data_IF_276217568721
#
_entry.id   IF_276217568721
#
_cell.length_a   1.000
_cell.length_b   1.000
_cell.length_c   1.000
_cell.angle_alpha   90.00
_cell.angle_beta   90.00
_cell.angle_gamma   90.00
#
_symmetry.space_group_name_H-M   'P 1'
#
loop_
_entity.id
_entity.type
_entity.pdbx_description
1 polymer ?
#
# COMPACT_ATOMS: atom_id res chain seq x y z
N UNK A 1 34.45 -32.94 27.90
CA UNK A 1 34.26 -32.77 28.79
C UNK A 1 32.86 -33.68 29.49
N UNK A 2 33.15 -34.04 30.26
CA UNK A 2 31.60 -35.01 31.23
C UNK A 2 31.14 -33.97 32.16
N UNK A 3 29.87 -34.63 31.97
CA UNK A 3 28.54 -33.53 33.20
C UNK A 3 28.73 -33.39 34.48
N UNK A 4 29.93 -34.39 34.87
CA UNK A 4 29.95 -33.51 36.33
C UNK A 4 31.05 -32.44 36.10
N UNK A 5 31.58 -31.91 35.52
CA UNK A 5 32.56 -30.59 35.67
C UNK A 5 31.60 -29.37 35.07
N UNK A 6 30.23 -29.72 34.54
CA UNK A 6 29.19 -29.10 34.42
C UNK A 6 28.55 -28.49 35.63
N UNK A 7 28.23 -29.47 36.11
CA UNK A 7 27.77 -28.90 37.47
C UNK A 7 28.49 -28.72 38.72
N UNK A 8 29.81 -28.71 38.94
CA UNK A 8 30.39 -27.94 39.95
C UNK A 8 30.65 -25.94 39.64
N UNK A 9 30.20 -25.61 38.53
CA UNK A 9 30.37 -24.06 38.18
C UNK A 9 29.18 -23.86 38.10
N UNK A 10 27.96 -24.26 38.66
CA UNK A 10 26.25 -23.65 38.74
C UNK A 10 25.78 -24.40 39.88
N UNK A 11 26.70 -25.12 41.13
CA UNK A 11 25.66 -24.81 42.21
C UNK A 11 25.95 -23.52 43.18
N UNK A 12 24.83 -23.06 43.46
CA UNK A 12 24.70 -21.76 44.53
C UNK A 12 24.99 -22.45 45.71
N UNK A 13 26.60 -22.09 46.29
CA UNK A 13 26.02 -22.05 47.31
C UNK A 13 25.17 -21.44 48.48
N UNK A 14 24.49 -21.98 49.31
CA UNK A 14 23.75 -21.29 50.03
C UNK A 14 23.89 -20.49 50.98
N UNK A 15 23.16 -19.37 51.35
CA UNK A 15 22.85 -18.31 52.18
C UNK A 15 23.66 -16.84 51.76
N UNK A 16 24.67 -17.20 50.97
CA UNK A 16 24.91 -15.48 49.99
C UNK A 16 24.36 -14.41 49.29
N UNK A 17 23.58 -14.91 48.76
CA UNK A 17 22.01 -14.17 47.84
C UNK A 17 21.35 -13.92 48.61
N UNK A 18 20.74 -14.56 49.50
CA UNK A 18 19.65 -14.00 50.67
C UNK A 18 20.33 -12.95 51.98
N UNK A 19 21.60 -13.13 51.74
CA UNK A 19 22.30 -12.26 52.86
C UNK A 19 22.49 -10.87 52.31
N UNK A 20 22.89 -10.83 51.13
CA UNK A 20 23.02 -9.65 50.14
C UNK A 20 21.46 -8.99 49.97
N UNK A 21 20.78 -9.91 49.14
CA UNK A 21 19.08 -9.05 49.54
C UNK A 21 18.60 -8.87 50.88
N UNK A 22 18.89 -9.31 52.19
CA UNK A 22 18.57 -8.49 53.17
C UNK A 22 19.66 -7.41 53.73
N UNK A 23 21.10 -7.42 53.02
CA UNK A 23 21.88 -6.42 53.67
C UNK A 23 21.17 -5.06 52.78
N UNK A 24 20.45 -5.39 51.58
CA UNK A 24 20.26 -4.72 50.61
C UNK A 24 18.95 -3.67 51.14
N UNK A 25 17.85 -4.74 51.38
CA UNK A 25 16.38 -4.30 52.39
C UNK A 25 16.65 -3.52 53.45
N UNK A 26 17.10 -4.06 54.20
CA UNK A 26 17.88 -3.05 55.10
C UNK A 26 18.88 -1.53 55.20
N UNK A 27 19.53 -1.60 54.49
CA UNK A 27 20.19 -0.36 53.67
C UNK A 27 19.17 0.29 53.24
N UNK A 28 18.07 0.25 52.77
CA UNK A 28 16.98 0.93 52.12
C UNK A 28 16.21 1.35 53.11
N UNK A 29 16.30 0.33 54.58
CA UNK A 29 15.16 0.41 55.20
C UNK A 29 15.64 1.86 56.22
N UNK A 30 16.78 2.16 56.35
CA UNK A 30 17.73 3.32 57.38
C UNK A 30 17.83 4.47 56.77
N UNK A 31 17.89 4.50 55.29
CA UNK A 31 18.30 6.24 54.31
C UNK A 31 17.12 6.86 53.94
N UNK A 32 15.85 6.33 54.84
CA UNK A 32 14.90 7.09 54.29
C UNK A 32 14.00 7.89 55.88
N UNK A 33 15.05 8.41 56.67
CA UNK A 33 14.79 9.60 57.71
C UNK A 33 15.81 11.06 56.78
N UNK A 34 15.14 12.13 56.39
CA UNK A 34 15.73 13.08 55.41
C UNK A 34 15.58 13.26 54.24
N UNK A 35 14.62 13.85 53.32
CA UNK A 35 14.07 14.55 52.61
C UNK A 35 13.47 14.50 51.42
N UNK A 36 12.11 15.65 51.06
CA UNK A 36 11.88 16.47 50.42
C UNK A 36 10.67 15.95 49.45
N UNK A 37 9.41 16.18 48.86
CA UNK A 37 8.36 15.23 48.58
C UNK A 37 8.07 15.31 47.37
N UNK A 38 8.49 15.73 46.06
CA UNK A 38 8.67 15.51 44.55
C UNK A 38 8.70 14.28 43.81
N UNK A 39 9.10 12.94 43.94
CA UNK A 39 8.67 12.35 43.86
C UNK A 39 7.48 11.39 44.14
N UNK A 40 6.57 11.60 44.74
CA UNK A 40 5.30 11.14 44.63
C UNK A 40 4.11 11.54 43.65
N UNK A 41 4.54 12.80 43.90
CA UNK A 41 3.29 13.42 42.72
C UNK A 41 3.77 12.43 40.94
N UNK A 42 5.47 12.56 40.62
CA UNK A 42 5.52 12.03 39.01
C UNK A 42 4.79 10.43 39.08
N UNK A 43 5.38 9.49 40.33
CA UNK A 43 4.48 8.25 40.41
C UNK A 43 2.81 8.25 40.61
N UNK A 44 2.46 9.44 41.17
CA UNK A 44 0.92 9.42 40.97
C UNK A 44 0.49 9.63 39.53
N UNK A 45 1.34 10.78 38.76
CA UNK A 45 0.72 11.20 37.80
C UNK A 45 1.22 10.72 36.47
N UNK A 46 2.19 9.24 36.70
CA UNK A 46 2.55 8.41 36.22
C UNK A 46 1.76 7.20 36.20
N UNK A 47 0.68 7.22 36.99
CA UNK A 47 0.06 6.27 37.62
C UNK A 47 -1.56 6.21 36.80
N UNK A 48 -1.38 8.00 36.84
CA UNK A 48 -2.81 8.84 36.38
C UNK A 48 -2.46 8.60 34.81
N UNK A 49 -1.65 8.28 34.43
CA UNK A 49 -1.33 8.54 32.43
C UNK A 49 -1.51 7.34 32.53
N UNK A 50 -1.11 6.47 33.61
CA UNK A 50 -1.38 4.94 32.86
C UNK A 50 -2.88 4.39 33.19
N UNK A 51 -3.54 5.16 33.61
CA UNK A 51 -5.02 4.68 34.94
C UNK A 51 -5.92 5.62 33.93
N UNK A 52 -5.38 6.77 32.97
CA UNK A 52 -5.77 7.37 31.68
C UNK A 52 -5.66 6.62 30.55
N UNK A 53 -4.44 6.05 30.37
CA UNK A 53 -4.42 5.01 29.00
C UNK A 53 -5.16 3.41 29.95
N UNK A 54 -5.11 2.85 30.72
CA UNK A 54 -6.20 2.27 31.15
C UNK A 54 -7.85 2.28 31.25
N UNK A 55 -8.47 3.81 31.43
CA UNK A 55 -9.49 4.13 31.67
C UNK A 55 -10.10 4.35 30.13
N UNK A 56 -9.75 4.33 28.84
CA UNK A 56 -10.15 3.83 28.07
C UNK A 56 -10.21 2.55 27.26
N UNK A 57 -9.49 1.92 28.47
CA UNK A 57 -9.81 0.52 28.19
C UNK A 57 -10.89 -0.29 29.13
N UNK A 58 -11.82 -0.09 29.53
CA UNK A 58 -13.00 -0.72 29.38
C UNK A 58 -14.50 0.39 29.23
N UNK A 59 -14.09 1.31 28.26
CA UNK A 59 -15.21 1.46 27.57
C UNK A 59 -15.09 0.08 26.13
N UNK A 60 -15.66 -0.50 25.80
CA UNK A 60 -16.31 -1.75 24.69
C UNK A 60 -15.41 -0.50 23.40
N UNK A 61 -14.86 -1.34 22.69
CA UNK A 61 -14.61 -0.80 21.46
C UNK A 61 -15.77 -0.70 20.40
N UNK A 62 -15.76 0.81 20.18
CA UNK A 62 -16.52 1.43 19.48
C UNK A 62 -16.55 0.95 18.36
N UNK A 63 -17.84 0.16 17.55
CA UNK A 63 -17.89 -0.02 16.18
C UNK A 63 -18.36 0.41 15.46
N UNK A 64 -18.13 0.72 13.95
CA UNK A 64 -19.23 1.18 13.39
C UNK A 64 -20.37 0.35 13.16
N UNK A 65 -21.82 0.71 12.68
CA UNK A 65 -22.51 0.27 12.10
C UNK A 65 -22.31 -1.00 11.13
N UNK A 66 -21.87 -0.67 10.22
CA UNK A 66 -21.15 -0.84 8.92
C UNK A 66 -20.17 -2.00 9.58
N UNK A 67 -19.44 -1.94 10.29
CA UNK A 67 -18.55 -3.16 11.04
C UNK A 67 -18.92 -4.10 11.57
N UNK A 68 -20.36 -3.71 12.53
CA UNK A 68 -21.13 -5.01 13.55
C UNK A 68 -21.54 -5.55 12.04
N UNK A 69 -22.50 -4.82 11.26
CA UNK A 69 -23.19 -5.96 10.42
C UNK A 69 -22.42 -6.44 9.50
N UNK A 70 -20.93 -6.03 9.19
CA UNK A 70 -19.95 -7.14 8.64
C UNK A 70 -20.00 -8.57 9.55
N UNK A 71 -19.51 -8.00 11.10
CA UNK A 71 -19.44 -9.30 11.69
C UNK A 71 -20.28 -10.37 11.73
N UNK A 72 -21.86 -9.30 11.96
CA UNK A 72 -23.33 -10.29 11.90
C UNK A 72 -23.01 -11.08 10.44
N UNK A 73 -22.34 -10.38 9.53
CA UNK A 73 -22.81 -11.26 8.25
C UNK A 73 -21.96 -12.56 8.10
N UNK A 74 -20.21 -12.19 8.70
CA UNK A 74 -19.67 -13.35 8.75
C UNK A 74 -19.96 -14.40 9.47
N UNK A 75 -20.38 -14.06 11.00
CA UNK A 75 -21.00 -15.32 11.46
C UNK A 75 -22.63 -15.98 11.20
N UNK A 76 -23.01 -15.50 10.33
CA UNK A 76 -24.21 -15.96 9.65
C UNK A 76 -23.79 -17.19 8.63
N UNK A 77 -22.41 -17.02 7.94
CA UNK A 77 -21.60 -17.60 7.10
C UNK A 77 -21.16 -18.50 7.75
N UNK A 78 -20.34 -18.27 8.57
CA UNK A 78 -19.38 -19.22 9.54
C UNK A 78 -20.72 -20.52 9.86
N UNK A 79 -22.06 -19.93 10.11
CA UNK A 79 -23.21 -20.97 10.92
C UNK A 79 -23.82 -21.75 9.74
N UNK A 80 -23.94 -21.23 8.56
CA UNK A 80 -24.85 -21.62 7.65
C UNK A 80 -23.46 -22.35 6.45
N UNK A 81 -22.75 -21.99 6.35
CA UNK A 81 -21.50 -22.63 5.48
C UNK A 81 -20.30 -23.28 5.84
N UNK A 82 -20.46 -23.28 7.14
CA UNK A 82 -18.85 -23.14 7.50
C UNK A 82 -17.95 -22.02 6.69
N UNK A 83 -18.06 -21.10 6.62
CA UNK A 83 -17.10 -20.06 6.33
C UNK A 83 -16.38 -19.47 7.26
N UNK A 84 -15.22 -19.56 7.01
CA UNK A 84 -13.79 -19.43 7.74
C UNK A 84 -12.82 -17.88 7.08
N UNK A 85 -11.99 -17.61 8.71
CA UNK A 85 -11.58 -16.42 8.07
C UNK A 85 -10.59 -16.50 6.93
N UNK A 86 -9.68 -17.76 6.77
CA UNK A 86 -8.83 -17.49 5.75
C UNK A 86 -9.87 -17.49 4.04
N UNK A 87 -10.99 -18.31 3.79
CA UNK A 87 -11.80 -18.03 2.95
C UNK A 87 -12.34 -16.61 2.81
N UNK A 88 -12.49 -15.64 3.80
CA UNK A 88 -12.81 -14.57 4.10
C UNK A 88 -11.78 -13.84 2.91
N UNK A 89 -10.08 -13.98 2.78
CA UNK A 89 -9.64 -13.00 1.57
C UNK A 89 -9.64 -13.50 0.60
N UNK A 90 -10.89 -14.56 -0.02
CA UNK A 90 -10.95 -14.77 -1.19
C UNK A 90 -12.57 -14.04 -2.13
N UNK A 91 -12.64 -13.44 -0.89
CA UNK A 91 -14.27 -12.51 -1.31
C UNK A 91 -13.67 -10.63 -0.87
N UNK A 92 -14.23 -9.77 -2.01
CA UNK A 92 -14.58 -8.54 -1.69
C UNK A 92 -15.78 -7.99 -0.63
N UNK A 93 -15.63 -7.87 0.57
CA UNK A 93 -16.87 -7.55 1.27
C UNK A 93 -17.47 -6.31 1.01
N UNK A 94 -18.28 -6.17 0.73
CA UNK A 94 -19.38 -4.88 0.88
C UNK A 94 -20.81 -4.70 1.59
N UNK A 95 -21.43 -3.55 2.24
CA UNK A 95 -22.20 -3.97 2.94
C UNK A 95 -22.63 -2.39 2.80
N UNK A 96 -23.82 -2.61 2.65
CA UNK A 96 -25.15 -1.61 1.82
C UNK A 96 -26.48 -1.49 2.72
N UNK A 97 -26.76 -0.14 3.30
CA UNK A 97 -28.12 -0.12 4.05
C UNK A 97 -29.03 0.44 2.64
N UNK A 98 -30.39 -0.23 2.77
CA UNK A 98 -31.50 0.12 1.96
C UNK A 98 -32.47 -0.04 2.71
N UNK A 99 -33.82 0.75 3.00
CA UNK A 99 -34.48 0.73 3.77
C UNK A 99 -34.88 -0.16 4.87
N UNK A 100 -33.90 0.29 5.64
CA UNK A 100 -33.94 -0.28 7.32
C UNK A 100 -33.06 -1.70 7.09
N UNK A 101 -32.74 -2.29 6.46
CA UNK A 101 -32.36 -3.48 6.09
C UNK A 101 -30.58 -3.00 5.57
N UNK A 102 -29.27 -3.71 6.21
CA UNK A 102 -28.47 -3.91 5.69
C UNK A 102 -28.15 -5.34 4.81
N UNK A 103 -27.33 -5.36 3.26
CA UNK A 103 -27.43 -6.04 2.78
C UNK A 103 -25.61 -6.07 2.76
N UNK A 104 -25.14 -7.29 2.82
CA UNK A 104 -23.72 -7.68 2.98
C UNK A 104 -23.24 -8.94 2.17
N UNK A 105 -22.55 -7.90 0.96
CA UNK A 105 -22.00 -9.17 0.19
C UNK A 105 -21.02 -9.30 -0.28
N UNK A 106 -20.32 -10.67 -0.32
CA UNK A 106 -19.38 -11.45 -0.60
C UNK A 106 -18.39 -11.75 -1.61
N UNK A 107 -18.29 -10.94 -2.81
CA UNK A 107 -18.24 -11.15 -4.24
C UNK A 107 -16.65 -11.73 -4.56
N UNK A 108 -16.62 -12.85 -4.92
CA UNK A 108 -15.13 -13.54 -5.06
C UNK A 108 -13.99 -12.71 -6.04
N UNK A 109 -12.87 -12.40 -5.12
CA UNK A 109 -12.11 -11.13 -5.71
C UNK A 109 -11.66 -11.82 -7.37
N UNK A 110 -11.90 -10.86 -8.21
CA UNK A 110 -11.29 -10.99 -9.21
C UNK A 110 -9.35 -11.69 -9.34
N UNK A 111 -8.88 -11.44 -8.26
CA UNK A 111 -7.31 -11.49 -8.33
C UNK A 111 -7.14 -12.85 -7.84
N UNK A 112 -7.82 -13.68 -7.10
CA UNK A 112 -7.70 -15.14 -7.20
C UNK A 112 -7.93 -16.05 -8.40
N UNK A 113 -8.00 -15.11 -9.69
CA UNK A 113 -7.65 -15.93 -10.93
C UNK A 113 -8.89 -16.65 -11.48
N UNK A 114 -8.79 -17.05 -12.65
CA UNK A 114 -9.59 -18.06 -13.38
C UNK A 114 -10.80 -18.72 -12.87
N UNK A 115 -10.69 -18.97 -11.69
CA UNK A 115 -12.09 -19.89 -11.06
C UNK A 115 -12.71 -19.32 -9.91
N UNK A 116 -12.24 -17.97 -9.59
CA UNK A 116 -13.00 -16.92 -8.55
C UNK A 116 -14.76 -16.77 -9.04
N UNK A 117 -14.96 -17.22 -10.48
CA UNK A 117 -16.78 -17.21 -11.10
C UNK A 117 -17.27 -18.60 -10.13
N UNK A 118 -16.31 -19.72 -10.21
CA UNK A 118 -16.41 -21.04 -9.36
C UNK A 118 -16.85 -21.18 -8.21
N UNK A 119 -16.29 -20.06 -6.96
CA UNK A 119 -16.84 -19.57 -5.56
C UNK A 119 -18.46 -18.82 -5.51
N UNK A 120 -19.07 -18.37 -6.59
CA UNK A 120 -19.97 -17.60 -6.62
C UNK A 120 -20.35 -16.36 -5.07
N UNK A 121 -21.00 -15.74 -5.27
CA UNK A 121 -21.46 -14.68 -4.09
C UNK A 121 -22.02 -15.30 -3.02
N UNK A 122 -21.70 -14.33 -2.18
CA UNK A 122 -22.64 -15.27 -0.62
C UNK A 122 -22.99 -13.94 -0.41
N UNK A 123 -24.58 -13.59 0.07
CA UNK A 123 -25.25 -12.28 0.40
C UNK A 123 -25.72 -12.61 1.56
N UNK A 124 -25.07 -11.57 2.58
CA UNK A 124 -26.38 -11.77 4.11
C UNK A 124 -27.14 -10.83 4.25
N UNK A 125 -28.64 -10.81 4.30
CA UNK A 125 -29.17 -9.83 4.48
C UNK A 125 -29.82 -9.64 6.59
N UNK A 126 -29.58 -8.58 6.81
CA UNK A 126 -29.20 -7.87 7.97
C UNK A 126 -30.78 -7.59 8.39
N UNK A 127 -32.17 -7.67 9.32
CA UNK A 127 -33.05 -7.00 9.05
C UNK A 127 -33.17 -7.00 10.92
N UNK A 128 -33.49 -6.03 11.77
CA UNK A 128 -33.64 -6.42 13.41
C UNK A 128 -32.64 -6.86 14.11
N UNK A 129 -31.26 -6.98 13.68
CA UNK A 129 -30.26 -7.57 14.43
C UNK A 129 -30.19 -9.56 14.02
N UNK A 130 -31.16 -9.47 13.38
CA UNK A 130 -31.38 -11.00 12.71
C UNK A 130 -30.21 -11.33 10.82
N UNK A 131 -29.29 -12.14 10.89
CA UNK A 131 -29.09 -12.25 9.80
C UNK A 131 -29.70 -13.59 9.14
N UNK A 132 -29.84 -13.29 7.65
CA UNK A 132 -29.91 -14.36 6.67
C UNK A 132 -28.92 -14.51 5.59
N UNK A 133 -28.27 -15.84 5.65
CA UNK A 133 -27.59 -15.84 4.44
C UNK A 133 -27.82 -16.99 3.55
N UNK A 134 -26.89 -16.59 2.56
CA UNK A 134 -27.67 -17.06 0.90
C UNK A 134 -26.38 -16.92 0.17
N UNK A 135 -26.04 -18.37 -0.62
CA UNK A 135 -25.24 -18.51 -1.82
C UNK A 135 -25.47 -18.53 -2.84
N UNK A 136 -24.68 -18.01 -4.04
CA UNK A 136 -25.16 -17.66 -5.60
C UNK A 136 -25.90 -18.86 -6.02
N UNK A 137 -24.86 -20.28 -5.88
CA UNK A 137 -25.45 -21.28 -5.97
C UNK A 137 -26.08 -22.64 -5.48
N UNK A 138 -26.87 -21.74 -3.95
CA UNK A 138 -27.33 -22.76 -3.30
C UNK A 138 -28.45 -23.29 -3.88
N UNK A 139 -28.44 -24.49 -4.02
CA UNK A 139 -29.49 -25.84 -4.02
C UNK A 139 -28.41 -26.43 -5.90
N UNK A 140 -27.31 -26.27 -6.08
CA UNK A 140 -26.47 -26.86 -6.87
C UNK A 140 -25.65 -28.03 -6.52
N UNK A 141 -25.49 -28.94 -7.34
CA UNK A 141 -24.87 -30.33 -7.22
C UNK A 141 -23.28 -29.61 -7.03
N UNK A 142 -22.88 -30.07 -6.13
CA UNK A 142 -21.18 -29.34 -5.47
C UNK A 142 -20.37 -30.95 -5.99
N UNK A 143 -19.41 -31.09 -6.88
CA UNK A 143 -18.84 -32.21 -6.93
C UNK A 143 -17.90 -32.83 -5.78
N UNK A 144 -16.87 -33.73 -5.63
CA UNK A 144 -15.92 -33.85 -4.64
C UNK A 144 -14.57 -33.63 -5.30
N UNK A 145 -14.46 -32.79 -6.46
CA UNK A 145 -13.34 -32.29 -6.73
C UNK A 145 -13.06 -31.22 -7.53
N UNK A 146 -11.88 -30.82 -7.93
CA UNK A 146 -11.90 -29.19 -8.06
C UNK A 146 -12.10 -28.90 -9.41
N UNK A 147 -12.59 -29.78 -10.62
CA UNK A 147 -13.43 -30.35 -11.52
C UNK A 147 -15.34 -29.27 -11.43
N UNK A 148 -15.66 -29.62 -10.58
CA UNK A 148 -16.77 -29.46 -10.03
C UNK A 148 -17.28 -28.03 -10.80
N UNK A 149 -18.16 -27.40 -11.71
CA UNK A 149 -18.93 -26.34 -12.26
C UNK A 149 -18.82 -25.29 -10.99
N UNK A 150 -19.42 -25.19 -9.40
CA UNK A 150 -19.54 -24.39 -8.70
C UNK A 150 -18.10 -25.11 -7.40
N UNK A 151 -17.76 -23.89 -6.03
CA UNK A 151 -16.95 -25.09 -5.54
C UNK A 151 -17.83 -23.97 -4.04
N UNK A 152 -17.97 -24.80 -3.33
CA UNK A 152 -18.67 -24.81 -1.97
C UNK A 152 -17.27 -24.47 -0.94
N UNK A 153 -17.71 -24.44 0.13
CA UNK A 153 -16.56 -23.90 1.24
C UNK A 153 -15.61 -25.25 1.67
N UNK A 154 -16.57 -26.23 1.72
CA UNK A 154 -15.07 -27.70 1.37
C UNK A 154 -14.31 -27.54 0.30
N UNK A 155 -14.61 -26.87 -0.99
CA UNK A 155 -13.63 -27.26 -1.85
C UNK A 155 -12.67 -26.15 -1.83
N UNK A 156 -13.26 -25.15 -1.17
CA UNK A 156 -12.13 -23.99 -1.05
C UNK A 156 -11.36 -24.33 -0.28
N UNK A 157 -11.72 -24.71 0.66
CA UNK A 157 -10.99 -25.73 2.06
C UNK A 157 -10.00 -26.45 1.56
N UNK A 158 -10.60 -27.56 0.87
CA UNK A 158 -9.43 -28.28 0.17
C UNK A 158 -8.04 -27.47 -0.73
N UNK A 159 -8.64 -26.70 -1.26
CA UNK A 159 -7.71 -25.42 -2.06
C UNK A 159 -6.69 -24.87 -1.43
N UNK A 160 -7.30 -24.10 -0.21
CA UNK A 160 -6.31 -23.34 0.26
C UNK A 160 -5.42 -24.78 1.22
N UNK A 161 -5.85 -25.74 1.74
CA UNK A 161 -5.01 -26.77 2.34
C UNK A 161 -3.50 -27.10 0.77
N UNK A 162 -4.25 -27.16 0.26
CA UNK A 162 -3.37 -27.39 -1.41
C UNK A 162 -1.97 -26.39 -1.38
N UNK A 163 -2.75 -25.37 -1.60
CA UNK A 163 -1.37 -23.78 -1.71
C UNK A 163 -0.68 -23.69 -0.02
N UNK A 164 -1.05 -23.89 1.01
CA UNK A 164 -0.26 -23.91 2.04
C UNK A 164 0.55 -25.14 1.81
N UNK A 165 0.26 -26.12 1.27
CA UNK A 165 1.24 -27.11 0.72
C UNK A 165 2.19 -26.86 0.39
N UNK A 166 2.14 -25.83 -1.00
CA UNK A 166 3.05 -24.92 -1.85
C UNK A 166 2.45 -25.52 -3.23
N UNK A 167 1.43 -25.98 -3.68
CA UNK A 167 0.95 -26.55 -5.11
C UNK A 167 0.06 -25.02 -5.14
N UNK A 168 0.19 -24.78 -6.80
CA UNK A 168 -0.28 -23.54 -7.33
C UNK A 168 -1.76 -23.77 -7.98
N UNK A 169 -2.24 -22.48 -7.67
CA UNK A 169 -3.85 -22.96 -8.13
C UNK A 169 -4.17 -23.20 -9.42
N UNK A 170 -3.13 -23.18 -10.44
CA UNK A 170 -3.09 -23.90 -11.52
C UNK A 170 -3.10 -25.19 -11.32
N UNK A 171 -2.27 -25.78 -10.87
CA UNK A 171 -1.81 -27.59 -10.35
C UNK A 171 -2.92 -28.34 -9.78
N UNK A 172 -3.88 -27.18 -8.81
CA UNK A 172 -4.86 -27.75 -8.34
C UNK A 172 -6.41 -27.55 -9.36
N UNK A 173 -6.65 -26.85 -10.25
CA UNK A 173 -7.12 -26.79 -10.95
C UNK A 173 -7.22 -27.30 -12.26
N UNK A 174 -6.03 -27.88 -12.35
CA UNK A 174 -5.66 -27.82 -13.67
C UNK A 174 -5.80 -27.65 -15.22
N UNK A 175 -6.01 -26.36 -14.81
CA UNK A 175 -5.70 -25.67 -16.00
C UNK A 175 -4.39 -24.99 -16.90
N UNK A 176 -4.34 -25.49 -17.86
CA UNK A 176 -3.29 -25.26 -18.13
C UNK A 176 -2.97 -23.55 -18.69
N UNK A 177 -2.38 -23.01 -17.45
CA UNK A 177 -1.64 -21.42 -18.13
C UNK A 177 -1.15 -21.77 -19.40
N UNK A 178 -1.45 -20.86 -20.30
CA UNK A 178 -0.56 -20.77 -21.27
C UNK A 178 -0.04 -19.50 -20.79
N UNK A 179 1.10 -19.87 -19.90
CA UNK A 179 2.07 -18.43 -19.22
C UNK A 179 2.99 -18.27 -20.80
N UNK A 180 2.40 -17.73 -21.78
CA UNK A 180 3.11 -16.91 -22.40
C UNK A 180 4.16 -16.04 -21.55
N UNK A 181 4.78 -16.94 -20.84
CA UNK A 181 6.65 -16.39 -20.24
C UNK A 181 7.29 -17.50 -20.06
N UNK A 182 7.76 -18.02 -20.65
CA UNK A 182 9.01 -18.96 -19.40
C UNK A 182 10.08 -17.79 -19.28
N UNK A 183 9.61 -17.96 -17.64
CA UNK A 183 10.86 -17.31 -17.24
C UNK A 183 12.11 -17.98 -16.62
N UNK A 184 12.77 -18.38 -18.06
CA UNK A 184 14.08 -18.27 -18.05
C UNK A 184 14.71 -17.39 -18.74
N UNK A 185 15.34 -16.27 -18.32
CA UNK A 185 16.65 -16.09 -18.45
C UNK A 185 16.62 -14.77 -17.63
N UNK A 186 17.96 -14.96 -16.79
CA UNK A 186 18.01 -13.60 -15.94
C UNK A 186 18.60 -12.70 -16.82
N UNK A 187 17.98 -11.57 -17.32
CA UNK A 187 18.13 -10.74 -17.48
C UNK A 187 19.80 -9.66 -17.16
N UNK A 188 20.39 -10.11 -17.27
CA UNK A 188 21.46 -9.10 -17.25
C UNK A 188 21.02 -7.56 -18.09
N UNK A 189 21.25 -6.68 -16.58
CA UNK A 189 20.55 -5.26 -16.72
C UNK A 189 20.81 -4.66 -17.89
N UNK A 190 20.48 -4.96 -19.46
CA UNK A 190 20.67 -4.20 -20.52
C UNK A 190 19.89 -3.08 -20.68
N UNK A 191 20.13 -2.00 -20.82
CA UNK A 191 19.26 -0.61 -20.88
C UNK A 191 18.29 -0.59 -22.12
N UNK A 192 17.45 -1.08 -21.04
CA UNK A 192 15.93 -1.07 -21.67
C UNK A 192 15.85 -0.35 -22.67
N UNK A 193 15.63 -0.59 -24.01
CA UNK A 193 15.39 0.09 -25.04
C UNK A 193 13.98 0.83 -25.46
N UNK A 194 13.76 1.93 -25.13
CA UNK A 194 12.40 2.25 -25.24
C UNK A 194 11.29 1.37 -26.58
N UNK A 195 10.13 1.01 -25.92
CA UNK A 195 9.15 1.02 -27.45
C UNK A 195 8.96 1.49 -28.40
N UNK A 196 9.42 1.30 -30.07
CA UNK A 196 9.14 1.82 -30.88
C UNK A 196 10.58 2.26 -31.23
N UNK A 197 11.79 2.29 -30.37
CA UNK A 197 13.25 2.72 -30.75
C UNK A 197 14.13 1.08 -30.68
N UNK A 198 13.38 0.19 -31.66
CA UNK A 198 14.61 -0.74 -31.65
C UNK A 198 15.46 -0.25 -33.12
N UNK A 199 16.75 -0.72 -32.62
CA UNK A 199 17.95 0.36 -33.61
C UNK A 199 18.57 1.58 -32.87
N UNK A 200 18.07 1.97 -32.46
CA UNK A 200 18.32 3.54 -31.88
C UNK A 200 19.13 3.11 -30.46
N UNK A 201 20.01 4.39 -30.88
CA UNK A 201 21.44 4.10 -29.94
C UNK A 201 21.04 5.57 -28.82
N UNK A 202 21.11 5.16 -27.26
CA UNK A 202 21.76 6.46 -26.42
C UNK A 202 22.78 7.02 -26.76
N UNK A 203 22.22 8.61 -26.86
CA UNK A 203 23.74 9.40 -27.12
C UNK A 203 24.15 9.93 -25.59
N UNK A 204 25.34 10.24 -25.95
CA UNK A 204 26.25 11.13 -24.67
C UNK A 204 25.66 12.93 -24.96
N UNK A 205 25.62 13.31 -24.21
CA UNK A 205 24.81 14.60 -24.06
C UNK A 205 25.68 15.78 -24.42
N UNK A 206 27.07 15.09 -24.99
CA UNK A 206 28.14 16.31 -25.70
C UNK A 206 27.85 15.78 -27.15
N UNK A 207 27.39 14.94 -27.29
CA UNK A 207 27.52 14.75 -28.92
C UNK A 207 27.04 15.55 -29.85
N UNK A 208 27.64 16.27 -30.85
CA UNK A 208 26.85 17.73 -31.95
C UNK A 208 26.25 17.92 -32.08
N UNK A 209 25.68 16.22 -32.95
CA UNK A 209 24.36 15.88 -32.94
C UNK A 209 23.07 16.44 -32.01
N UNK A 210 23.07 15.77 -30.82
CA UNK A 210 22.36 15.61 -29.86
C UNK A 210 22.11 17.44 -29.66
N UNK A 211 23.23 18.21 -29.03
CA UNK A 211 23.24 19.22 -28.83
C UNK A 211 22.51 20.50 -29.72
N UNK A 212 22.79 20.04 -31.29
CA UNK A 212 21.99 20.64 -32.38
C UNK A 212 20.04 20.34 -32.61
N UNK A 213 20.17 19.34 -32.03
CA UNK A 213 18.67 19.10 -31.85
C UNK A 213 18.06 19.23 -30.32
N UNK A 214 18.54 19.38 -29.67
CA UNK A 214 18.29 20.66 -28.34
C UNK A 214 17.97 21.47 -28.47
N UNK A 215 18.85 22.35 -29.46
CA UNK A 215 18.69 23.98 -29.81
C UNK A 215 17.36 23.95 -30.87
N UNK A 216 17.34 22.96 -31.39
CA UNK A 216 16.10 23.20 -32.83
C UNK A 216 14.77 22.49 -31.73
N UNK A 217 14.35 22.03 -30.40
CA UNK A 217 13.56 21.88 -30.19
C UNK A 217 13.31 22.86 -28.90
N UNK A 218 14.36 23.39 -28.56
CA UNK A 218 14.08 24.66 -27.64
C UNK A 218 13.62 25.61 -28.29
N UNK A 219 14.27 25.68 -29.48
CA UNK A 219 13.69 27.03 -29.97
C UNK A 219 12.53 26.83 -30.93
N UNK A 220 11.86 26.39 -31.30
CA UNK A 220 10.41 25.78 -31.91
C UNK A 220 9.34 25.90 -30.59
N UNK A 221 9.76 25.14 -29.60
CA UNK A 221 8.75 25.01 -28.42
C UNK A 221 8.55 25.47 -27.06
N UNK A 222 9.86 26.14 -27.16
CA UNK A 222 10.43 27.54 -26.14
C UNK A 222 10.73 26.74 -24.67
N UNK A 223 11.57 25.79 -24.47
CA UNK A 223 11.99 24.75 -23.59
C UNK A 223 13.27 25.54 -23.06
N UNK A 224 13.62 25.30 -21.72
CA UNK A 224 14.72 25.88 -21.45
C UNK A 224 15.50 24.08 -21.19
N UNK A 225 16.78 24.30 -20.52
CA UNK A 225 17.87 22.98 -20.52
C UNK A 225 17.75 22.51 -19.66
N UNK A 226 16.78 23.24 -18.54
CA UNK A 226 16.52 22.22 -17.77
C UNK A 226 15.06 21.31 -18.07
N UNK A 227 14.22 21.89 -18.70
CA UNK A 227 13.13 21.07 -19.61
C UNK A 227 13.97 19.79 -20.42
N UNK A 228 14.88 19.83 -20.68
CA UNK A 228 15.60 19.44 -22.01
C UNK A 228 16.17 17.85 -21.29
N UNK A 229 16.56 18.66 -19.91
CA UNK A 229 17.15 17.40 -19.06
C UNK A 229 16.06 16.14 -18.19
N UNK A 230 14.69 16.66 -18.67
CA UNK A 230 13.84 15.68 -18.55
C UNK A 230 13.63 14.64 -19.58
N UNK A 231 15.32 14.59 -20.73
CA UNK A 231 14.59 13.71 -21.49
C UNK A 231 15.67 12.83 -21.79
N UNK A 232 16.12 11.60 -22.46
CA UNK A 232 17.04 10.98 -22.71
C UNK A 232 17.02 11.27 -24.39
N UNK A 233 18.20 10.99 -24.93
CA UNK A 233 18.38 11.58 -26.31
C UNK A 233 18.95 10.40 -27.27
N UNK A 234 17.72 10.26 -28.09
CA UNK A 234 18.32 8.43 -28.83
C UNK A 234 18.26 8.80 -30.23
N UNK A 235 19.54 8.14 -30.49
CA UNK A 235 20.21 8.20 -32.30
C UNK A 235 19.15 7.09 -32.69
N UNK A 236 18.29 7.27 -34.05
CA UNK A 236 17.76 6.45 -34.96
C UNK A 236 18.67 6.73 -36.51
N UNK A 237 18.97 5.58 -36.91
CA UNK A 237 19.53 5.72 -38.45
C UNK A 237 18.59 4.79 -39.57
N UNK A 238 17.48 5.93 -40.21
CA UNK A 238 17.18 4.85 -41.22
C UNK A 238 17.02 5.28 -42.45
N UNK A 239 16.89 4.77 -43.61
CA UNK A 239 17.51 5.24 -44.72
C UNK A 239 18.31 5.95 -44.82
N UNK A 240 18.99 5.84 -44.34
CA UNK A 240 20.26 7.22 -44.69
C UNK A 240 19.89 8.44 -44.06
N UNK A 241 18.94 8.13 -43.19
CA UNK A 241 18.72 9.93 -42.11
C UNK A 241 18.96 9.58 -40.89
N UNK A 242 19.48 10.46 -40.10
CA UNK A 242 19.30 10.71 -38.91
C UNK A 242 18.61 11.56 -38.29
N UNK A 243 18.08 10.29 -37.44
CA UNK A 243 16.72 11.09 -36.50
C UNK A 243 17.23 10.89 -34.86
N UNK A 244 17.13 12.22 -34.17
CA UNK A 244 17.14 12.38 -32.89
C UNK A 244 15.94 12.34 -32.11
N UNK A 245 15.96 11.21 -30.85
CA UNK A 245 14.34 11.03 -30.52
C UNK A 245 14.96 11.46 -29.35
N UNK A 246 13.94 12.49 -28.71
CA UNK A 246 14.05 12.97 -27.00
C UNK A 246 12.65 12.66 -26.44
N UNK A 247 13.41 11.24 -25.37
CA UNK A 247 12.61 10.13 -24.77
C UNK A 247 12.26 10.23 -23.60
N UNK A 248 11.51 11.22 -22.34
CA UNK A 248 11.31 11.47 -21.14
C UNK A 248 12.13 10.65 -19.65
N UNK A 249 12.77 10.70 -19.09
CA UNK A 249 13.66 9.92 -18.61
C UNK A 249 12.92 10.01 -17.61
N UNK A 250 11.76 9.69 -16.67
CA UNK A 250 11.11 9.69 -15.43
C UNK A 250 11.44 8.74 -14.60
N UNK A 251 12.13 8.03 -13.10
CA UNK A 251 11.83 7.23 -13.18
C UNK A 251 10.69 6.36 -12.69
N UNK A 252 10.22 5.11 -12.99
CA UNK A 252 8.84 4.79 -13.04
C UNK A 252 8.56 4.39 -11.27
N UNK A 253 9.03 5.02 -10.16
CA UNK A 253 8.44 5.59 -9.23
C UNK A 253 7.71 7.05 -9.50
N UNK A 254 8.10 7.75 -10.37
CA UNK A 254 8.14 9.45 -10.11
C UNK A 254 7.25 8.91 -11.31
N UNK A 255 7.13 8.43 -12.65
CA UNK A 255 6.33 8.48 -14.12
C UNK A 255 4.82 8.18 -13.79
N UNK A 256 4.42 7.80 -12.82
CA UNK A 256 3.05 7.26 -12.75
C UNK A 256 2.68 6.95 -11.30
N UNK A 257 3.31 8.13 -10.27
CA UNK A 257 2.91 7.91 -8.44
C UNK A 257 1.63 7.59 -8.45
N UNK A 258 1.21 5.94 -8.34
CA UNK A 258 0.33 5.44 -8.18
C UNK A 258 -1.19 5.91 -8.99
N UNK A 259 -1.50 5.07 -10.42
CA UNK A 259 -2.76 4.55 -10.94
C UNK A 259 -4.16 5.85 -10.18
N UNK A 260 -4.67 6.63 -11.07
CA UNK A 260 -5.59 6.86 -10.99
C UNK A 260 -6.83 6.15 -11.01
N UNK A 261 -7.71 5.84 -9.92
CA UNK A 261 -8.98 5.08 -10.57
C UNK A 261 -9.59 5.62 -9.34
N UNK A 262 -10.76 6.34 -9.67
CA UNK A 262 -11.97 6.92 -8.42
C UNK A 262 -13.23 6.41 -9.84
N UNK A 263 -12.88 6.23 -10.86
CA UNK A 263 -14.71 6.33 -11.94
C UNK A 263 -13.79 5.69 -12.76
N UNK A 264 -14.66 4.47 -13.00
CA UNK A 264 -14.53 3.51 -14.34
C UNK A 264 -15.04 4.15 -15.59
N UNK A 265 -15.82 5.60 -15.23
CA UNK A 265 -16.70 5.90 -16.09
C UNK A 265 -15.74 7.27 -17.09
N UNK A 266 -14.69 7.72 -15.98
CA UNK A 266 -13.65 8.55 -16.80
C UNK A 266 -12.29 7.85 -17.05
N UNK A 267 -11.97 6.84 -17.02
CA UNK A 267 -11.37 5.54 -17.14
C UNK A 267 -10.09 6.22 -18.21
N UNK A 268 -10.40 6.38 -19.21
CA UNK A 268 -9.56 6.46 -20.66
C UNK A 268 -8.87 8.18 -21.00
N UNK A 269 -9.07 8.80 -19.50
CA UNK A 269 -8.31 9.86 -19.81
C UNK A 269 -7.42 10.09 -18.18
N UNK A 270 -7.69 9.59 -17.66
CA UNK A 270 -6.74 9.16 -16.04
C UNK A 270 -5.84 8.05 -16.30
N UNK A 271 -5.38 7.60 -17.12
CA UNK A 271 -4.23 6.66 -17.01
C UNK A 271 -2.79 7.51 -17.58
N UNK A 272 -3.16 8.68 -18.10
CA UNK A 272 -1.17 8.64 -18.61
C UNK A 272 -0.89 9.43 -17.66
N UNK A 273 0.57 8.88 -17.75
CA UNK A 273 2.19 8.88 -16.80
C UNK A 273 2.00 10.41 -17.10
N UNK A 274 3.82 10.88 -16.62
CA UNK A 274 4.05 11.76 -17.35
C UNK A 274 4.73 12.03 -18.08
N UNK A 275 5.23 10.74 -18.28
CA UNK A 275 5.84 10.26 -19.81
C UNK A 275 5.34 10.49 -20.62
N UNK A 276 3.86 10.08 -20.60
CA UNK A 276 2.63 10.11 -21.86
C UNK A 276 2.15 11.73 -21.58
N UNK A 277 1.82 12.57 -20.77
CA UNK A 277 1.93 13.86 -20.93
C UNK A 277 2.97 14.13 -21.59
N UNK A 278 3.76 14.06 -21.28
CA UNK A 278 5.46 15.25 -21.72
C UNK A 278 5.63 14.74 -23.09
N UNK A 279 4.96 13.56 -23.92
CA UNK A 279 5.28 13.14 -25.56
C UNK A 279 7.40 12.79 -25.43
N UNK A 280 6.96 12.50 -26.68
CA UNK A 280 8.72 12.86 -27.50
C UNK A 280 8.67 13.68 -28.43
N UNK A 281 9.83 14.34 -28.24
CA UNK A 281 10.21 15.28 -29.28
C UNK A 281 11.29 14.68 -30.53
N UNK A 282 11.05 14.56 -31.64
CA UNK A 282 11.91 13.93 -32.45
C UNK A 282 12.06 15.29 -33.72
N UNK A 283 13.52 15.10 -33.76
CA UNK A 283 14.32 16.09 -34.91
C UNK A 283 14.50 15.45 -35.95
N UNK A 284 14.13 15.46 -37.10
CA UNK A 284 14.94 14.76 -38.66
C UNK A 284 16.44 15.77 -38.75
N UNK A 285 16.77 14.95 -39.12
CA UNK A 285 18.13 15.88 -40.32
C UNK A 285 18.29 15.09 -41.68
N UNK A 286 18.33 16.48 -42.62
CA UNK A 286 18.53 15.58 -43.86
C UNK A 286 20.08 15.26 -44.28
N UNK A 287 20.69 14.72 -45.36
CA UNK A 287 21.82 13.98 -45.73
C UNK A 287 23.05 15.42 -45.17
N UNK A 288 22.36 16.91 -45.45
CA UNK A 288 23.59 17.54 -45.40
C UNK A 288 23.58 17.96 -43.94
N UNK A 289 23.03 16.93 -42.85
CA UNK A 289 23.19 17.32 -41.48
C UNK A 289 21.91 18.28 -41.01
N UNK A 290 21.78 19.26 -41.66
CA UNK A 290 20.56 20.33 -41.25
C UNK A 290 19.22 19.63 -41.08
N UNK A 291 18.95 20.59 -39.69
CA UNK A 291 17.58 20.56 -39.09
C UNK A 291 16.33 20.32 -40.33
N UNK A 292 15.66 19.58 -40.50
CA UNK A 292 14.21 19.11 -41.75
C UNK A 292 13.25 19.79 -41.10
N UNK A 293 12.85 18.71 -39.92
CA UNK A 293 11.47 18.74 -39.19
C UNK A 293 12.33 18.81 -37.41
N UNK A 294 11.13 19.38 -36.78
CA UNK A 294 11.36 19.00 -35.53
C UNK A 294 9.58 19.07 -34.93
N UNK A 295 9.55 17.83 -34.58
CA UNK A 295 8.12 17.71 -34.11
C UNK A 295 7.84 17.26 -32.90
N UNK A 296 6.55 17.22 -32.26
CA UNK A 296 6.42 17.05 -30.60
C UNK A 296 5.13 15.89 -31.05
N UNK A 297 5.21 14.81 -30.06
CA UNK A 297 3.36 13.62 -30.43
C UNK A 297 2.24 14.29 -30.28
N UNK A 298 2.36 15.61 -29.06
CA UNK A 298 1.20 16.61 -29.29
C UNK A 298 1.23 17.14 -29.80
N UNK A 299 2.28 17.35 -31.16
CA UNK A 299 1.68 18.66 -31.59
C UNK A 299 0.63 18.61 -32.40
N UNK A 300 -0.48 19.81 -32.35
CA UNK A 300 -1.79 19.90 -32.90
C UNK A 300 -2.72 19.90 -31.62
N UNK A 301 -2.25 19.39 -30.64
CA UNK A 301 -3.39 19.48 -29.32
C UNK A 301 -3.11 21.10 -28.65
N UNK A 302 -4.22 20.91 -28.33
CA UNK A 302 -4.41 22.08 -27.18
C UNK A 302 -3.77 22.30 -26.13
N UNK A 303 -3.19 23.50 -26.23
CA UNK A 303 -2.21 23.62 -24.84
C UNK A 303 -2.64 24.46 -23.48
N UNK A 304 -2.51 23.79 -22.51
CA UNK A 304 -2.91 23.70 -21.49
C UNK A 304 -3.03 25.14 -20.68
N UNK A 305 -3.68 25.95 -20.12
CA UNK A 305 -3.52 27.55 -19.79
C UNK A 305 -3.80 26.88 -17.95
N UNK A 306 -2.06 26.65 -17.63
CA UNK A 306 -1.96 26.05 -16.27
C UNK A 306 -1.62 27.54 -15.40
N UNK A 307 -1.66 27.06 -14.41
CA UNK A 307 -0.90 27.84 -13.35
C UNK A 307 -0.10 26.50 -12.35
N UNK A 308 0.84 26.92 -11.24
CA UNK A 308 1.45 26.00 -10.55
C UNK A 308 0.52 25.21 -9.66
N UNK A 309 -0.63 25.76 -9.71
CA UNK A 309 -1.68 24.93 -8.85
C UNK A 309 -2.79 24.05 -9.75
N UNK A 310 -2.46 23.83 -10.69
CA UNK A 310 -3.60 23.70 -11.80
C UNK A 310 -2.64 22.51 -12.77
N UNK A 311 -1.47 22.88 -13.07
CA UNK A 311 -0.85 21.78 -14.40
C UNK A 311 -0.69 20.30 -13.97
N UNK A 312 -0.74 19.47 -13.08
CA UNK A 312 -0.63 18.49 -12.70
C UNK A 312 -1.95 17.73 -13.53
N UNK A 313 -2.77 18.52 -13.41
CA UNK A 313 -4.11 17.83 -13.97
C UNK A 313 -4.25 18.11 -15.92
N UNK A 314 -3.29 18.46 -16.02
CA UNK A 314 -2.81 18.70 -17.49
C UNK A 314 -2.77 17.25 -18.63
N UNK A 315 -3.52 17.64 -19.63
CA UNK A 315 -3.78 16.50 -20.76
C UNK A 315 -2.59 16.20 -21.62
N UNK A 316 -1.42 17.33 -21.97
CA UNK A 316 -0.37 17.59 -22.27
C UNK A 316 0.98 18.51 -21.22
N UNK A 317 1.99 17.92 -21.37
CA UNK A 317 2.74 18.98 -20.76
C UNK A 317 3.66 19.41 -21.56
N UNK A 318 3.44 21.05 -21.69
CA UNK A 318 3.82 22.09 -22.75
C UNK A 318 5.37 22.23 -21.84
N UNK A 319 6.23 23.13 -22.49
CA UNK A 319 7.28 24.21 -21.77
C UNK A 319 6.81 24.20 -20.29
N UNK A 320 5.63 25.18 -20.39
CA UNK A 320 5.64 25.57 -18.63
C UNK A 320 4.94 24.32 -17.36
N UNK A 321 4.11 23.45 -18.09
CA UNK A 321 4.15 22.56 -17.44
C UNK A 321 5.11 21.68 -16.70
N UNK A 322 6.78 21.14 -17.66
CA UNK A 322 7.62 20.90 -17.74
C UNK A 322 8.74 21.78 -16.69
N UNK A 323 8.54 22.86 -16.70
CA UNK A 323 9.04 23.75 -15.74
C UNK A 323 8.91 23.49 -14.08
N UNK A 324 7.17 23.05 -14.31
CA UNK A 324 6.60 22.67 -12.49
C UNK A 324 6.98 21.42 -12.34
N UNK A 325 6.98 20.62 -13.38
CA UNK A 325 7.35 19.05 -12.85
C UNK A 325 8.65 19.16 -12.47
N UNK A 326 9.69 19.81 -13.30
CA UNK A 326 10.81 19.85 -12.60
C UNK A 326 11.08 20.06 -11.69
N UNK A 327 10.26 21.15 -10.82
CA UNK A 327 10.49 21.62 -9.43
C UNK A 327 9.60 20.63 -8.48
N UNK A 328 8.71 20.38 -8.73
CA UNK A 328 8.22 19.06 -8.27
C UNK A 328 8.45 17.98 -8.05
N UNK A 329 9.73 17.48 -9.00
CA UNK A 329 10.37 16.57 -8.55
C UNK A 329 11.75 16.47 -7.72
N UNK A 330 12.51 17.99 -8.12
CA UNK A 330 13.59 18.25 -6.77
C UNK A 330 12.91 18.35 -5.80
N UNK A 331 11.80 18.74 -5.16
CA UNK A 331 10.86 18.99 -3.71
C UNK A 331 10.63 17.39 -3.46
N UNK A 332 9.96 16.48 -4.42
CA UNK A 332 9.64 15.15 -3.94
C UNK A 332 10.93 14.61 -3.45
N UNK A 333 12.13 14.55 -4.40
CA UNK A 333 13.69 14.03 -4.06
C UNK A 333 14.24 14.96 -2.73
N UNK A 334 13.80 16.10 -2.10
CA UNK A 334 14.22 16.55 -1.03
C UNK A 334 13.20 15.85 0.08
N UNK A 335 11.94 15.63 -0.17
CA UNK A 335 11.17 15.52 0.95
C UNK A 335 11.48 14.01 1.35
N UNK A 336 12.23 13.33 0.37
CA UNK A 336 12.06 11.69 0.39
C UNK A 336 13.47 11.60 1.05
N UNK A 337 14.27 12.60 0.90
CA UNK A 337 15.81 12.70 2.07
C UNK A 337 15.20 12.61 3.17
N UNK A 338 14.79 13.60 4.06
CA UNK A 338 14.03 13.99 5.01
C UNK A 338 13.30 12.84 5.78
N UNK A 339 12.03 12.47 4.83
CA UNK A 339 11.38 11.33 5.20
C UNK A 339 11.90 10.01 4.24
N UNK A 340 12.52 8.77 4.59
CA UNK A 340 13.38 7.93 4.11
C UNK A 340 12.37 7.21 4.33
N UNK A 341 11.60 6.64 2.75
CA UNK A 341 11.40 4.61 3.35
C UNK A 341 12.30 3.79 4.43
N UNK A 342 11.10 2.88 5.08
CA UNK A 342 11.45 2.11 5.90
C UNK A 342 11.76 0.65 5.32
N UNK A 343 11.58 0.43 4.00
CA UNK A 343 11.21 -0.35 2.95
C UNK A 343 9.64 -1.32 3.18
N UNK A 344 8.72 -1.04 3.87
CA UNK A 344 7.33 -1.25 3.49
C UNK A 344 6.63 0.65 4.02
N UNK A 345 7.42 1.50 4.54
CA UNK A 345 6.63 2.73 4.47
C UNK A 345 7.41 3.72 4.70
N UNK A 346 6.52 4.96 4.70
CA UNK A 346 7.37 6.61 5.54
C UNK A 346 6.38 6.74 7.34
N UNK A 347 6.95 7.71 7.09
CA UNK A 347 6.12 8.15 8.36
C UNK A 347 4.95 8.73 7.93
N UNK A 348 3.91 8.72 9.11
CA UNK A 348 2.75 9.69 8.53
C UNK A 348 3.19 11.06 8.38
N UNK A 349 4.09 11.74 8.47
CA UNK A 349 4.14 12.77 8.76
C UNK A 349 5.25 12.98 7.33
N UNK A 350 6.16 12.22 6.55
CA UNK A 350 6.79 11.60 5.38
C UNK A 350 5.49 11.78 4.74
N UNK A 351 4.38 10.93 4.66
CA UNK A 351 3.51 10.30 3.69
C UNK A 351 2.38 11.88 3.28
N UNK A 352 2.46 12.54 4.57
CA UNK A 352 1.01 13.84 4.12
C UNK A 352 1.94 14.61 3.87
N UNK A 353 3.31 14.89 3.70
CA UNK A 353 3.89 16.20 3.56
C UNK A 353 4.23 16.41 1.77
N UNK A 354 4.72 14.98 1.20
CA UNK A 354 4.63 14.79 0.16
C UNK A 354 3.11 14.97 -0.62
N UNK A 355 1.85 14.43 -0.03
CA UNK A 355 0.97 14.19 -0.58
C UNK A 355 0.60 15.58 -0.83
N UNK A 356 0.72 16.86 0.05
CA UNK A 356 0.22 18.22 0.08
C UNK A 356 1.13 18.91 -0.74
N UNK A 357 2.10 18.06 -1.37
CA UNK A 357 3.12 19.10 -1.73
C UNK A 357 2.77 18.84 -3.74
N UNK A 358 2.06 17.23 -3.88
CA UNK A 358 1.68 17.22 -4.80
C UNK A 358 0.06 17.59 -5.24
N UNK A 359 -0.27 17.79 -3.67
CA UNK A 359 -2.08 18.90 -4.21
C UNK A 359 -1.80 20.12 -4.24
N UNK A 360 -0.54 20.69 -3.38
CA UNK A 360 -0.41 22.13 -4.54
C UNK A 360 0.31 22.37 -5.79
N UNK A 361 0.68 21.32 -6.55
CA UNK A 361 0.76 21.32 -7.60
C UNK A 361 -0.27 20.84 -8.98
N UNK A 362 -1.21 20.94 -7.73
CA UNK A 362 -2.76 20.53 -8.61
C UNK A 362 -3.26 19.09 -8.40
N UNK A 363 -2.62 18.35 -8.08
CA UNK A 363 -3.05 17.14 -8.30
C UNK A 363 -4.13 16.32 -7.06
N UNK A 364 -5.12 15.32 -7.33
CA UNK A 364 -6.39 15.12 -6.47
C UNK A 364 -6.01 15.07 -5.35
N UNK A 365 -6.77 15.88 -4.14
CA UNK A 365 -6.40 15.44 -3.07
C UNK A 365 -7.47 13.94 -2.48
N UNK A 366 -8.22 13.71 -3.31
CA UNK A 366 -9.04 12.53 -3.26
C UNK A 366 -7.80 11.59 -3.25
N UNK A 367 -6.69 11.39 -4.21
CA UNK A 367 -5.84 10.43 -4.60
C UNK A 367 -4.36 10.58 -3.71
N UNK A 368 -4.21 12.47 -3.50
CA UNK A 368 -2.85 12.04 -2.27
C UNK A 368 -3.96 12.88 -1.02
N UNK A 369 -4.28 11.79 -0.58
CA UNK A 369 -5.24 12.38 0.62
C UNK A 369 -4.46 11.96 2.17
N UNK A 370 -2.68 11.54 2.22
CA UNK A 370 -2.51 11.52 3.40
C UNK A 370 -2.22 12.62 4.24
N UNK A 371 -2.47 13.02 5.39
CA UNK A 371 -3.12 14.04 6.29
C UNK A 371 -2.43 13.58 7.46
N UNK A 372 -1.80 14.43 8.17
CA UNK A 372 -1.37 14.26 9.81
C UNK A 372 -3.18 14.98 10.93
N UNK A 373 -3.55 13.92 11.79
CA UNK A 373 -4.37 14.34 12.40
C UNK A 373 -4.48 15.25 13.66
N UNK A 374 -5.44 15.83 13.17
CA UNK A 374 -6.09 17.18 14.35
C UNK A 374 -5.48 17.18 15.80
N UNK A 375 -5.43 18.38 15.82
CA UNK A 375 -5.54 18.46 17.15
C UNK A 375 -6.38 17.52 18.17
N UNK A 376 -6.43 17.07 19.25
CA UNK A 376 -7.20 15.87 19.96
C UNK A 376 -7.61 15.09 19.05
N UNK A 377 -7.37 14.94 17.92
CA UNK A 377 -7.93 12.98 17.76
C UNK A 377 -6.67 12.03 17.82
N UNK A 378 -6.61 10.85 17.69
CA UNK A 378 -5.83 9.52 17.91
C UNK A 378 -4.91 10.22 17.65
N UNK A 379 -3.43 9.85 18.48
CA UNK A 379 -2.12 9.59 17.48
C UNK A 379 -1.46 8.76 17.34
N UNK A 380 -0.83 8.52 15.86
CA UNK A 380 -0.24 7.00 15.63
C UNK A 380 -0.07 6.06 16.56
N UNK A 381 0.60 6.32 17.64
CA UNK A 381 0.92 5.59 18.80
C UNK A 381 -0.39 4.65 19.82
N UNK A 382 -1.63 5.49 19.88
CA UNK A 382 -2.78 5.29 20.29
C UNK A 382 -3.57 4.78 19.03
N UNK A 383 -3.54 4.64 17.56
CA UNK A 383 -4.28 3.88 16.82
C UNK A 383 -3.20 2.48 16.59
N UNK A 384 -2.17 2.43 16.79
CA UNK A 384 -1.42 0.62 17.04
C UNK A 384 -1.94 -0.21 17.67
N UNK A 385 -1.74 0.80 18.96
CA UNK A 385 -2.27 0.33 20.54
C UNK A 385 -3.67 -0.32 20.11
N UNK A 386 -4.73 0.06 19.36
CA UNK A 386 -5.88 0.29 19.46
C UNK A 386 -6.34 -0.99 18.14
N UNK A 387 -5.42 -1.02 17.55
CA UNK A 387 -5.80 -2.01 16.39
C UNK A 387 -5.13 -3.14 16.65
N UNK A 388 -3.84 -3.07 17.71
CA UNK A 388 -3.66 -4.20 18.00
C UNK A 388 -4.32 -4.87 19.07
N UNK A 389 -5.39 -4.19 20.21
CA UNK A 389 -6.51 -4.22 20.51
C UNK A 389 -7.75 -5.30 19.66
N UNK A 390 -8.13 -4.57 18.80
CA UNK A 390 -9.00 -5.45 17.34
C UNK A 390 -8.25 -6.76 17.08
N UNK A 391 -7.33 -6.71 16.50
CA UNK A 391 -6.49 -7.78 15.76
C UNK A 391 -6.68 -8.81 16.73
N UNK A 392 -5.92 -9.07 18.41
CA UNK A 392 -6.57 -9.98 19.48
C UNK A 392 -7.55 -10.23 19.71
N UNK A 393 -8.89 -9.78 20.34
CA UNK A 393 -10.00 -9.76 20.20
C UNK A 393 -10.93 -10.19 19.14
N UNK A 394 -10.75 -8.89 18.16
CA UNK A 394 -11.98 -9.45 16.52
C UNK A 394 -11.31 -10.39 15.94
N UNK A 395 -10.17 -10.29 15.40
CA UNK A 395 -9.45 -11.39 14.31
C UNK A 395 -8.47 -12.21 15.08
N UNK A 396 -8.80 -12.67 15.97
CA UNK A 396 -8.40 -14.30 16.33
C UNK A 396 -7.55 -14.15 16.44
N UNK A 397 -6.48 -13.08 16.34
CA UNK A 397 -4.72 -13.54 16.37
C UNK A 397 -4.39 -13.79 17.64
N UNK A 398 -3.60 -14.70 17.71
CA UNK A 398 -2.79 -15.15 19.17
C UNK A 398 -2.23 -13.92 19.48
N UNK A 399 -1.83 -13.30 20.31
CA UNK A 399 -0.87 -12.14 21.28
C UNK A 399 0.45 -12.70 20.86
N UNK A 400 0.45 -13.77 20.18
CA UNK A 400 2.24 -13.83 19.93
C UNK A 400 2.58 -13.18 18.47
N UNK A 401 1.49 -13.56 17.51
CA UNK A 401 1.43 -12.98 16.48
C UNK A 401 1.86 -11.30 16.20
N UNK A 402 1.18 -10.41 16.74
CA UNK A 402 1.94 -9.08 16.48
C UNK A 402 2.61 -8.80 17.39
N UNK A 403 3.69 -9.80 18.11
CA UNK A 403 5.18 -9.91 18.79
C UNK A 403 5.93 -10.83 18.22
N UNK A 404 6.00 -11.34 16.77
CA UNK A 404 6.88 -11.96 16.23
C UNK A 404 7.58 -11.05 15.56
N UNK A 405 8.94 -11.06 16.18
CA UNK A 405 10.13 -10.30 15.01
C UNK A 405 10.13 -10.08 13.95
N UNK A 406 8.97 -11.03 12.89
CA UNK A 406 9.03 -10.79 11.32
C UNK A 406 7.75 -10.41 11.35
N UNK A 407 7.29 -10.01 12.31
CA UNK A 407 5.97 -9.30 12.19
C UNK A 407 6.35 -7.46 11.64
N UNK A 408 5.63 -6.77 11.67
CA UNK A 408 5.76 -5.07 11.05
C UNK A 408 4.41 -4.61 11.10
N UNK A 409 4.16 -3.74 11.69
CA UNK A 409 3.06 -2.91 12.22
C UNK A 409 3.43 -1.76 11.80
N UNK A 410 2.20 -0.73 11.02
CA UNK A 410 2.69 0.70 10.34
C UNK A 410 1.32 1.39 10.42
N UNK A 411 1.23 2.36 10.54
CA UNK A 411 0.27 2.83 10.60
C UNK A 411 -0.19 3.93 9.48
N UNK A 412 -1.02 4.13 8.82
CA UNK A 412 -1.35 5.23 7.62
C UNK A 412 -1.91 6.19 7.96
N UNK A 413 -2.23 7.89 7.48
CA UNK A 413 -3.00 8.27 8.39
C UNK A 413 -3.73 9.23 7.21
N UNK A 414 -4.76 9.23 6.77
CA UNK A 414 -5.40 9.42 5.69
C UNK A 414 -7.25 10.59 5.92
N UNK A 415 -7.36 10.82 4.70
CA UNK A 415 -8.97 11.69 4.44
C UNK A 415 -9.61 10.90 3.59
N UNK A 416 -10.49 9.78 4.44
CA UNK A 416 -11.51 9.00 3.14
C UNK A 416 -13.10 9.44 3.88
N UNK A 417 -14.23 9.49 2.96
CA UNK A 417 -15.19 9.90 3.37
C UNK A 417 -15.65 10.73 4.18
N UNK A 418 -14.51 12.20 4.15
CA UNK A 418 -14.83 13.24 4.56
C UNK A 418 -14.20 12.88 6.38
N UNK A 419 -13.89 11.89 6.73
CA UNK A 419 -13.16 11.77 8.18
C UNK A 419 -11.49 11.58 8.23
N UNK A 420 -11.05 11.68 8.98
CA UNK A 420 -9.47 11.81 8.79
C UNK A 420 -9.62 10.32 9.61
N UNK A 421 -8.67 9.53 9.29
CA UNK A 421 -8.40 7.86 9.38
C UNK A 421 -7.02 7.17 9.70
N UNK A 422 -7.42 6.70 10.49
CA UNK A 422 -6.03 5.62 10.51
C UNK A 422 -6.17 4.38 10.10
N UNK A 423 -5.05 4.04 9.20
CA UNK A 423 -5.20 2.64 8.66
C UNK A 423 -4.12 1.85 9.41
N UNK A 424 -4.03 1.09 10.16
CA UNK A 424 -3.18 0.05 10.13
C UNK A 424 -3.18 -1.24 9.77
N UNK A 425 -1.93 -1.09 9.29
CA UNK A 425 -1.23 -2.85 8.99
C UNK A 425 -0.46 -3.69 9.27
N UNK A 426 -0.83 -4.74 9.16
CA UNK A 426 0.10 -5.87 9.84
C UNK A 426 0.59 -6.67 9.34
N UNK A 427 1.60 -6.99 9.02
CA UNK A 427 2.24 -7.93 7.93
C UNK A 427 3.04 -9.52 8.97
N UNK A 428 2.45 -10.40 9.24
CA UNK A 428 2.93 -11.02 9.56
C UNK A 428 3.57 -12.78 8.62
N UNK A 429 4.07 -13.44 9.10
CA UNK A 429 4.25 -14.79 8.38
C UNK A 429 2.69 -15.85 7.91
N UNK A 430 1.32 -15.42 8.83
CA UNK A 430 0.20 -15.66 8.21
C UNK A 430 -0.64 -14.63 7.28
N UNK A 431 -0.03 -13.64 7.10
CA UNK A 431 -0.78 -12.67 5.85
C UNK A 431 -0.80 -11.20 6.32
N UNK A 432 -1.52 -10.74 5.71
CA UNK A 432 -1.79 -8.86 6.18
C UNK A 432 -3.05 -8.82 7.04
N UNK A 433 -2.87 -8.07 7.54
CA UNK A 433 -4.16 -7.14 8.10
C UNK A 433 -4.58 -6.19 8.16
N UNK A 434 -5.25 -5.44 8.02
CA UNK A 434 -5.64 -4.10 8.29
C UNK A 434 -6.48 -3.56 9.15
N UNK A 435 -6.23 -2.57 10.30
CA UNK A 435 -8.07 -2.16 10.75
C UNK A 435 -7.79 -0.65 10.29
N UNK A 436 -9.03 -0.39 10.64
CA UNK A 436 -9.61 1.19 9.82
C UNK A 436 -10.09 1.71 11.21
N UNK A 437 -9.95 2.70 11.48
CA UNK A 437 -10.07 3.34 12.66
C UNK A 437 -10.25 4.93 12.31
N UNK A 438 -11.15 5.37 12.77
CA UNK A 438 -11.67 6.94 12.59
C UNK A 438 -11.19 7.90 13.95
N UNK A 439 -9.96 8.66 13.31
CA UNK A 439 -9.02 9.19 14.55
C UNK A 439 -10.10 10.38 14.94
N UNK A 440 -11.13 10.56 15.20
CA UNK A 440 -11.69 11.09 16.13
C UNK A 440 -12.35 11.61 17.40
N UNK A 441 -12.50 9.74 17.32
CA UNK A 441 -12.74 8.91 18.47
C UNK A 441 -12.63 7.64 19.10
N UNK A 442 -11.52 6.94 17.44
CA UNK A 442 -11.41 5.67 18.23
C UNK A 442 -12.24 4.62 17.70
N UNK A 443 -13.07 4.87 17.39
CA UNK A 443 -14.55 4.26 16.33
C UNK A 443 -13.64 3.06 15.46
N UNK A 444 -13.58 1.45 15.23
CA UNK A 444 -13.62 0.59 14.41
C UNK A 444 -14.79 0.92 13.10
N UNK A 445 -14.02 1.66 12.11
CA UNK A 445 -14.42 1.47 10.95
C UNK A 445 -14.72 0.10 10.05
N UNK A 446 -13.49 -0.55 9.98
CA UNK A 446 -13.15 -1.92 8.89
C UNK A 446 -12.46 -3.01 9.37
N UNK A 447 -11.79 -3.80 10.02
CA UNK A 447 -11.37 -4.96 9.49
C UNK A 447 -10.80 -5.79 8.34
N UNK A 448 -9.64 -6.04 8.13
CA UNK A 448 -9.38 -7.31 6.82
C UNK A 448 -8.29 -7.81 7.49
N UNK A 449 -7.95 -9.25 7.63
CA UNK A 449 -7.59 -9.96 7.17
C UNK A 449 -7.49 -10.78 6.17
N UNK A 450 -6.17 -10.65 5.38
CA UNK A 450 -5.58 -11.53 4.58
C UNK A 450 -4.85 -12.48 4.61
N UNK A 451 -4.81 -13.64 4.83
CA UNK A 451 -4.33 -15.32 5.14
C UNK A 451 -4.10 -15.97 3.90
N UNK A 452 -4.75 -15.60 2.87
CA UNK A 452 -4.60 -16.51 1.44
C UNK A 452 -4.15 -15.97 0.58
N UNK A 453 -3.76 -14.94 0.82
CA UNK A 453 -2.77 -13.95 -0.50
C UNK A 453 -1.40 -14.22 -0.25
N UNK A 454 -0.95 -14.58 1.46
CA UNK A 454 0.47 -14.56 1.69
C UNK A 454 1.36 -15.26 0.65
N UNK A 455 1.75 -14.66 -0.45
CA UNK A 455 2.61 -15.14 -1.86
C UNK A 455 3.26 -14.33 -2.49
N UNK A 456 2.75 -12.94 -2.82
CA UNK A 456 3.00 -12.19 -3.72
C UNK A 456 4.23 -10.83 -2.65
N UNK A 457 5.36 -11.61 -1.98
CA UNK A 457 6.43 -10.95 -1.62
C UNK A 457 7.53 -11.36 -2.26
#
# INVERSE_FOLDING_TARGET
MKKAEWQAVYAPRGDALERRVRQTLDGLEEKNRYAYPKRGAFIAAALVLALITAAAVAAGLTRSARYDAKRLAYQALEEKYGFTTDMESFFTCTAEEKDGQTVVTYRANKDVGDFAWKLGDYTVTIRNGQAEASWSNDGEAVGDDFSSDVWNTALLARGIARRKAGEEWYEITGTVLKTGTDLSDAEEETALVPEGLSGARLMDEDEADAAKAQDAVRAKYGLTEENVALFDAWKLMENGKTQIIFVPNISAEDDGILLEIDDETAADRAFSRHSERMGRYMVEFGENGAVQSVIWTHDGEELPDVTEATWGRANVYDAKCLTELEKLLADLQTLRVEYPDDGWTRTPEGDAALDARRVAAGFSAARYNHVLPESGMLTEQDALALARQVLESDGGLSADVPNDPKSEMYAVCAQEDGKTVWTVWHHNAVGICAVTIDAADGTILDMIIDTGMAGNG
#
